data_IF_375872067267
#
_entry.id   IF_375872067267
#
_cell.length_a   1.000
_cell.length_b   1.000
_cell.length_c   1.000
_cell.angle_alpha   90.00
_cell.angle_beta   90.00
_cell.angle_gamma   90.00
#
_symmetry.space_group_name_H-M   'P 1'
#
loop_
_entity.id
_entity.type
_entity.pdbx_description
1 polymer ?
#
# COMPACT_ATOMS: atom_id res chain seq x y z
N UNK A 1 -3.05 52.63 -83.41
CA UNK A 1 -1.49 52.70 -82.83
C UNK A 1 -1.74 51.63 -81.10
N UNK A 2 -0.66 50.63 -80.99
CA UNK A 2 0.50 49.82 -81.39
C UNK A 2 0.65 48.68 -80.70
N UNK A 3 1.61 47.56 -82.01
CA UNK A 3 1.58 46.17 -81.25
C UNK A 3 2.78 46.53 -80.20
N UNK A 4 2.54 44.72 -79.58
CA UNK A 4 3.51 44.02 -79.08
C UNK A 4 5.00 45.23 -78.73
N UNK A 5 5.67 44.34 -77.65
CA UNK A 5 7.12 44.19 -77.61
C UNK A 5 7.13 43.32 -75.99
N UNK A 6 7.76 42.13 -75.99
CA UNK A 6 8.40 41.14 -75.21
C UNK A 6 8.95 41.72 -73.72
N UNK A 7 9.07 40.66 -72.73
CA UNK A 7 9.43 41.24 -71.41
C UNK A 7 9.64 39.22 -71.18
N UNK A 8 11.28 38.89 -71.00
CA UNK A 8 12.30 38.58 -70.61
C UNK A 8 11.30 37.16 -69.49
N UNK A 9 11.89 35.93 -70.17
CA UNK A 9 11.75 34.99 -69.01
C UNK A 9 13.17 34.77 -68.45
N UNK A 10 12.49 34.40 -66.84
CA UNK A 10 13.68 34.03 -65.93
C UNK A 10 12.87 33.41 -64.63
N UNK A 11 12.96 31.74 -65.14
CA UNK A 11 13.73 30.69 -64.75
C UNK A 11 13.26 31.02 -62.91
N UNK A 12 12.48 29.59 -62.43
CA UNK A 12 12.96 28.91 -61.74
C UNK A 12 12.74 29.18 -60.40
N UNK A 13 11.36 29.24 -59.14
CA UNK A 13 11.57 28.62 -58.25
C UNK A 13 11.10 27.41 -57.98
N UNK A 14 12.01 26.79 -58.12
CA UNK A 14 12.05 25.11 -57.47
C UNK A 14 11.37 25.30 -56.23
N UNK A 15 10.35 24.38 -56.37
CA UNK A 15 9.32 23.90 -55.43
C UNK A 15 10.36 22.78 -54.15
N UNK A 16 11.50 23.11 -53.54
CA UNK A 16 11.63 22.44 -52.45
C UNK A 16 10.96 21.51 -51.67
N UNK A 17 10.49 19.97 -52.82
CA UNK A 17 9.59 19.42 -51.86
C UNK A 17 10.49 18.34 -51.25
N UNK A 18 10.52 18.85 -49.92
CA UNK A 18 11.17 18.08 -48.74
C UNK A 18 10.99 16.43 -48.66
N UNK A 19 12.00 15.72 -49.42
CA UNK A 19 11.87 14.54 -49.89
C UNK A 19 11.71 14.28 -48.08
N UNK A 20 10.25 13.04 -47.93
CA UNK A 20 9.67 12.15 -46.91
C UNK A 20 10.69 11.03 -47.60
N UNK A 21 11.86 10.81 -46.63
CA UNK A 21 12.82 9.63 -46.46
C UNK A 21 11.78 8.42 -46.74
N UNK A 22 11.46 7.57 -47.99
CA UNK A 22 11.14 6.25 -47.67
C UNK A 22 12.29 5.62 -46.68
N UNK A 23 12.12 5.37 -45.53
CA UNK A 23 13.11 4.35 -44.83
C UNK A 23 12.93 2.89 -45.73
N UNK A 24 14.11 2.30 -45.62
CA UNK A 24 13.93 1.03 -46.98
C UNK A 24 13.66 -0.07 -45.72
N UNK A 25 13.04 -1.34 -46.02
CA UNK A 25 12.18 -2.09 -44.88
C UNK A 25 13.64 -2.13 -43.84
N UNK A 26 13.21 -2.56 -42.60
CA UNK A 26 13.78 -2.46 -41.60
C UNK A 26 14.55 -3.63 -41.44
N UNK A 27 16.54 -3.95 -41.17
CA UNK A 27 17.18 -4.24 -40.82
C UNK A 27 16.48 -5.50 -39.86
N UNK A 28 17.21 -7.17 -40.12
CA UNK A 28 16.73 -8.04 -39.34
C UNK A 28 17.33 -7.14 -37.43
N UNK A 29 18.20 -6.47 -37.56
CA UNK A 29 18.58 -5.86 -36.45
C UNK A 29 17.73 -4.89 -35.95
N UNK A 30 17.15 -4.33 -36.44
CA UNK A 30 15.88 -2.76 -36.30
C UNK A 30 14.60 -3.73 -35.42
N UNK A 31 14.06 -4.73 -36.54
CA UNK A 31 13.29 -5.89 -36.23
C UNK A 31 13.18 -6.14 -34.91
N UNK A 32 14.59 -6.96 -34.77
CA UNK A 32 14.77 -7.42 -33.43
C UNK A 32 14.71 -6.56 -31.63
N UNK A 33 15.41 -5.07 -32.01
CA UNK A 33 15.34 -4.25 -31.63
C UNK A 33 14.16 -3.48 -30.95
N UNK A 34 12.88 -3.30 -31.88
CA UNK A 34 11.65 -3.00 -32.04
C UNK A 34 10.89 -4.28 -31.10
N UNK A 35 11.14 -6.00 -31.56
CA UNK A 35 10.21 -6.41 -30.56
C UNK A 35 10.81 -6.35 -29.48
N UNK A 36 12.22 -6.43 -29.13
CA UNK A 36 12.96 -6.57 -27.78
C UNK A 36 12.07 -5.40 -26.70
N UNK A 37 11.89 -3.66 -27.64
CA UNK A 37 11.07 -3.04 -27.30
C UNK A 37 9.59 -3.43 -26.95
N UNK A 38 9.23 -4.09 -27.59
CA UNK A 38 7.92 -4.14 -27.21
C UNK A 38 7.27 -5.14 -26.37
N UNK A 39 8.26 -6.40 -26.36
CA UNK A 39 8.23 -7.01 -25.29
C UNK A 39 8.12 -6.93 -23.93
N UNK A 40 9.24 -6.07 -23.86
CA UNK A 40 9.67 -4.87 -22.59
C UNK A 40 8.59 -4.13 -22.29
N UNK A 41 8.09 -3.26 -23.12
CA UNK A 41 6.60 -2.62 -22.73
C UNK A 41 5.59 -3.36 -22.32
N UNK A 42 4.87 -4.74 -23.17
CA UNK A 42 4.40 -5.60 -22.91
C UNK A 42 4.56 -6.25 -20.89
N UNK A 43 5.45 -6.35 -21.22
CA UNK A 43 6.03 -7.32 -19.25
C UNK A 43 5.51 -6.43 -18.42
N UNK A 44 6.36 -4.78 -18.81
CA UNK A 44 6.03 -3.69 -18.04
C UNK A 44 4.03 -3.33 -17.66
N UNK A 45 3.75 -3.69 -18.89
CA UNK A 45 2.15 -3.40 -18.84
C UNK A 45 1.32 -4.24 -18.01
N UNK A 46 1.79 -5.83 -18.10
CA UNK A 46 1.09 -6.76 -17.44
C UNK A 46 1.84 -6.45 -16.26
N UNK A 47 2.92 -6.22 -15.47
CA UNK A 47 3.39 -6.11 -14.37
C UNK A 47 2.21 -5.23 -13.48
N UNK A 48 1.93 -3.73 -14.38
CA UNK A 48 1.37 -2.70 -14.31
C UNK A 48 -0.10 -3.19 -13.76
N UNK A 49 -0.83 -4.14 -14.11
CA UNK A 49 -2.04 -4.66 -14.31
C UNK A 49 -2.38 -5.48 -12.92
N UNK A 50 -1.25 -6.87 -12.61
CA UNK A 50 -0.60 -7.48 -11.62
C UNK A 50 -1.04 -6.96 -10.40
N UNK A 51 0.02 -5.45 -10.67
CA UNK A 51 0.48 -4.85 -9.41
C UNK A 51 -0.98 -4.41 -8.70
N UNK A 52 -1.68 -3.46 -9.62
CA UNK A 52 -3.01 -2.60 -9.93
C UNK A 52 -3.99 -3.83 -9.34
N UNK A 53 -4.22 -4.83 -9.91
CA UNK A 53 -5.12 -5.70 -8.81
C UNK A 53 -4.97 -6.39 -7.63
N UNK A 54 -3.21 -7.01 -7.80
CA UNK A 54 -2.95 -6.65 -6.04
C UNK A 54 -3.72 -5.83 -5.11
N UNK A 55 -3.00 -4.59 -5.52
CA UNK A 55 -3.64 -3.32 -4.51
C UNK A 55 -4.46 -2.74 -4.29
N UNK A 56 -5.70 -3.82 -5.26
CA UNK A 56 -7.03 -3.38 -5.48
C UNK A 56 -7.85 -4.57 -4.58
N UNK A 57 -7.26 -5.78 -4.34
CA UNK A 57 -7.54 -6.94 -3.47
C UNK A 57 -7.18 -6.39 -2.05
N UNK A 58 -5.85 -5.99 -2.15
CA UNK A 58 -5.69 -5.43 -0.76
C UNK A 58 -6.44 -4.04 -0.12
N UNK A 59 -7.09 -3.12 -1.25
CA UNK A 59 -8.13 -2.16 -0.70
C UNK A 59 -8.89 -2.63 0.20
N UNK A 60 -10.16 -3.46 -0.60
CA UNK A 60 -10.93 -4.10 -0.66
C UNK A 60 -10.69 -5.02 0.95
N UNK A 61 -9.64 -5.71 1.02
CA UNK A 61 -9.52 -6.56 1.93
C UNK A 61 -9.52 -5.65 3.51
N UNK A 62 -8.49 -4.68 3.12
CA UNK A 62 -8.49 -3.97 4.09
C UNK A 62 -9.56 -2.86 4.37
N UNK A 63 -10.42 -2.27 3.56
CA UNK A 63 -11.81 -2.09 3.62
C UNK A 63 -12.32 -2.83 4.97
N UNK A 64 -13.16 -3.78 4.41
CA UNK A 64 -13.55 -5.05 5.22
C UNK A 64 -13.19 -5.60 6.80
N UNK A 65 -11.50 -5.30 7.09
CA UNK A 65 -11.42 -5.75 8.39
C UNK A 65 -11.62 -4.44 9.31
N UNK A 66 -11.37 -2.83 8.55
CA UNK A 66 -11.74 -1.63 9.28
C UNK A 66 -13.60 -1.52 9.72
N UNK A 67 -13.94 -2.32 8.58
CA UNK A 67 -16.00 -2.69 8.88
C UNK A 67 -15.79 -3.44 10.44
N UNK A 68 -15.57 -4.82 10.18
CA UNK A 68 -15.42 -5.67 11.30
C UNK A 68 -14.85 -4.93 12.53
N UNK A 69 -13.58 -4.26 12.52
CA UNK A 69 -13.38 -3.66 13.66
C UNK A 69 -14.17 -2.31 14.14
N UNK A 70 -14.98 -1.45 13.39
CA UNK A 70 -15.54 -0.50 14.10
C UNK A 70 -17.06 -1.58 14.54
N UNK A 71 -17.83 -2.57 14.29
CA UNK A 71 -18.29 -3.36 15.16
C UNK A 71 -17.97 -3.99 16.62
N UNK A 72 -16.84 -4.10 16.44
CA UNK A 72 -16.18 -4.80 18.01
C UNK A 72 -16.17 -3.83 18.66
N UNK A 73 -17.14 -4.22 19.93
CA UNK A 73 -17.21 -3.43 21.06
C UNK A 73 -15.82 -3.18 22.22
N UNK A 74 -14.93 -4.24 22.21
CA UNK A 74 -13.74 -4.19 22.33
C UNK A 74 -13.10 -5.24 22.54
N UNK A 75 -11.85 -5.21 22.50
CA UNK A 75 -10.62 -6.00 22.18
C UNK A 75 -9.38 -6.00 22.90
N UNK A 76 -8.60 -6.68 23.31
CA UNK A 76 -7.56 -6.77 24.11
C UNK A 76 -6.41 -6.71 23.56
N UNK A 77 -5.19 -6.01 23.84
CA UNK A 77 -3.96 -5.08 23.00
C UNK A 77 -3.16 -6.21 23.90
N UNK A 78 -2.64 -7.04 23.98
CA UNK A 78 -0.74 -7.51 24.97
C UNK A 78 0.00 -7.73 23.98
N UNK A 79 0.97 -6.61 24.59
CA UNK A 79 2.42 -6.20 24.12
C UNK A 79 3.06 -5.61 25.22
N UNK A 80 4.55 -5.61 24.71
CA UNK A 80 5.78 -4.92 25.42
C UNK A 80 5.37 -3.21 25.57
N UNK A 81 5.58 -2.58 26.55
CA UNK A 81 5.30 -1.37 26.72
C UNK A 81 5.43 -0.13 25.66
N UNK A 82 7.37 -0.57 25.18
CA UNK A 82 7.64 0.30 24.21
C UNK A 82 6.70 -0.28 22.45
N UNK A 83 6.18 -0.86 22.35
CA UNK A 83 5.22 -1.42 21.62
C UNK A 83 3.86 -0.87 21.31
N UNK A 84 3.61 -0.76 22.58
CA UNK A 84 2.68 -0.32 22.96
C UNK A 84 2.75 1.43 23.00
N UNK A 85 3.59 2.28 23.56
CA UNK A 85 4.34 3.50 23.27
C UNK A 85 4.25 3.97 21.76
N UNK A 86 5.07 2.63 20.43
CA UNK A 86 4.89 2.97 19.29
C UNK A 86 3.90 3.05 18.47
N UNK A 87 2.49 2.40 18.96
CA UNK A 87 1.41 2.26 18.83
C UNK A 87 0.56 3.73 18.97
N UNK A 88 0.92 4.36 19.95
CA UNK A 88 0.11 5.28 20.67
C UNK A 88 0.84 6.82 19.80
N UNK A 89 1.91 6.47 19.62
CA UNK A 89 2.58 7.63 18.61
C UNK A 89 2.17 7.49 17.36
N UNK A 90 2.13 6.36 16.74
CA UNK A 90 1.58 6.65 14.92
C UNK A 90 -0.26 6.96 15.23
N UNK A 91 -0.57 6.57 16.24
CA UNK A 91 -2.08 6.53 16.06
C UNK A 91 -2.70 7.83 16.39
N UNK A 92 -2.29 8.89 17.43
CA UNK A 92 -2.18 10.07 17.82
C UNK A 92 -1.96 11.03 16.69
N UNK A 93 -1.92 10.91 15.30
CA UNK A 93 -1.84 11.50 14.55
C UNK A 93 -2.95 12.05 13.86
N UNK A 94 -3.93 11.02 14.89
CA UNK A 94 -5.15 11.32 14.10
C UNK A 94 -5.97 11.70 15.22
N UNK A 95 -6.77 13.38 14.19
CA UNK A 95 -7.65 13.67 14.71
C UNK A 95 -8.52 13.24 16.18
N UNK A 96 -8.83 12.05 15.75
CA UNK A 96 -9.64 11.34 16.13
C UNK A 96 -9.64 10.28 17.41
N UNK A 97 -8.01 9.98 17.30
CA UNK A 97 -7.33 8.90 17.97
C UNK A 97 -8.34 9.86 19.98
N UNK A 98 -8.31 8.80 20.63
CA UNK A 98 -8.31 8.88 21.66
C UNK A 98 -7.29 8.17 22.38
N UNK A 99 -6.58 8.19 23.37
CA UNK A 99 -5.80 7.31 23.83
C UNK A 99 -6.76 6.63 24.88
N UNK A 100 -6.46 5.12 25.10
CA UNK A 100 -7.23 4.20 26.38
C UNK A 100 -6.85 5.33 27.56
N UNK A 101 -7.39 5.16 28.45
CA UNK A 101 -7.41 5.58 29.82
C UNK A 101 -7.10 4.58 30.57
N UNK A 102 -6.18 4.76 32.23
CA UNK A 102 -5.27 4.15 32.50
C UNK A 102 -6.38 2.72 33.20
N UNK A 103 -7.53 2.76 33.29
CA UNK A 103 -8.10 1.98 33.99
C UNK A 103 -9.02 0.84 32.35
N UNK A 104 -8.38 1.15 31.57
CA UNK A 104 -7.93 0.12 30.39
C UNK A 104 -6.69 -0.08 30.21
N UNK A 105 -6.01 0.05 31.15
CA UNK A 105 -4.39 -0.47 30.82
C UNK A 105 -4.17 -1.50 32.08
N UNK A 106 -3.69 -2.51 32.02
CA UNK A 106 -3.17 -3.23 33.51
C UNK A 106 -1.95 -3.68 33.15
N UNK A 107 -1.09 -3.74 33.86
CA UNK A 107 0.48 -4.31 33.81
C UNK A 107 0.25 -5.79 33.78
N UNK A 108 0.91 -6.31 33.14
CA UNK A 108 0.89 -8.02 32.78
C UNK A 108 2.31 -8.45 33.81
N UNK A 109 3.11 -7.66 34.02
CA UNK A 109 4.65 -7.65 34.81
C UNK A 109 4.95 -7.89 33.24
N UNK A 110 6.91 -7.90 34.02
CA UNK A 110 7.71 -8.06 33.02
C UNK A 110 7.73 -7.19 31.45
N UNK A 111 7.44 -6.11 32.04
CA UNK A 111 7.04 -4.37 31.27
C UNK A 111 5.91 -5.12 29.87
N UNK A 112 5.61 -5.87 30.24
CA UNK A 112 3.95 -6.17 29.23
C UNK A 112 3.02 -5.77 29.78
N UNK A 113 2.00 -5.18 29.38
CA UNK A 113 0.70 -4.42 29.12
C UNK A 113 -0.43 -4.90 28.65
N UNK A 114 -1.50 -5.03 28.98
CA UNK A 114 -2.80 -5.42 28.24
C UNK A 114 -3.74 -4.30 28.35
N UNK A 115 -3.78 -3.90 27.03
CA UNK A 115 -4.27 -2.36 26.95
C UNK A 115 -5.94 -3.03 26.21
N UNK A 116 -7.20 -2.67 26.78
CA UNK A 116 -8.75 -2.63 26.14
C UNK A 116 -9.19 -1.67 25.47
N UNK A 117 -8.93 -1.59 24.03
CA UNK A 117 -9.21 -1.48 22.81
C UNK A 117 -10.67 -1.20 22.41
N UNK A 118 -11.92 -0.29 22.30
CA UNK A 118 -12.97 -0.24 21.55
C UNK A 118 -12.87 0.07 20.31
N UNK A 119 -13.50 -0.65 19.79
CA UNK A 119 -13.88 -0.70 17.79
C UNK A 119 -13.33 0.08 17.02
N UNK A 120 -13.62 1.98 17.56
CA UNK A 120 -12.99 2.87 17.20
C UNK A 120 -11.52 3.15 16.93
N UNK A 121 -11.06 3.05 18.38
CA UNK A 121 -9.89 2.68 18.28
C UNK A 121 -9.00 1.88 17.72
N UNK A 122 -9.49 0.56 17.76
CA UNK A 122 -9.09 -0.81 16.68
C UNK A 122 -8.70 -0.01 15.18
N UNK A 123 -10.28 0.93 14.73
CA UNK A 123 -9.26 0.97 13.17
C UNK A 123 -8.98 1.84 12.95
N UNK A 124 -8.57 3.01 13.94
CA UNK A 124 -7.45 3.81 13.75
C UNK A 124 -5.38 3.12 13.78
N UNK A 125 -5.80 2.32 15.16
CA UNK A 125 -4.45 1.31 14.99
C UNK A 125 -4.46 0.63 13.93
N UNK A 126 -5.40 -0.16 13.30
CA UNK A 126 -5.14 -0.90 11.82
C UNK A 126 -4.98 -0.01 10.53
N UNK A 127 -5.32 1.66 10.74
CA UNK A 127 -4.94 1.97 9.65
C UNK A 127 -3.54 2.70 9.56
N UNK A 128 -3.11 2.99 10.77
CA UNK A 128 -1.98 4.12 11.34
C UNK A 128 -0.57 3.00 11.19
N UNK A 129 -0.92 1.31 11.77
CA UNK A 129 0.12 0.65 11.26
C UNK A 129 0.00 0.49 9.81
N UNK A 130 -0.98 0.18 9.11
CA UNK A 130 -0.70 -0.42 7.74
C UNK A 130 -0.46 1.11 7.11
N UNK A 131 0.06 2.31 7.20
CA UNK A 131 0.10 3.14 6.64
C UNK A 131 1.83 3.45 6.76
N UNK A 132 2.02 2.79 8.21
CA UNK A 132 3.75 3.19 8.56
C UNK A 132 3.87 1.58 8.15
N UNK A 133 3.79 0.81 8.22
CA UNK A 133 4.13 -0.93 7.48
C UNK A 133 4.20 -0.27 5.99
N UNK A 134 3.18 0.44 5.26
CA UNK A 134 3.72 0.72 3.97
C UNK A 134 3.00 0.19 2.66
N UNK A 135 1.82 -0.56 3.62
CA UNK A 135 1.06 -1.48 2.91
C UNK A 135 -0.08 -0.39 1.41
N UNK A 136 -0.14 1.40 2.55
CA UNK A 136 -0.81 2.16 1.34
C UNK A 136 0.11 2.51 0.10
N UNK A 137 1.31 2.54 0.25
CA UNK A 137 2.25 3.09 -0.58
C UNK A 137 3.31 4.05 0.21
N UNK A 138 3.63 5.12 -0.37
CA UNK A 138 5.11 5.63 0.38
C UNK A 138 4.08 6.98 1.26
N UNK A 139 3.10 7.40 0.85
CA UNK A 139 2.75 8.42 1.82
C UNK A 139 2.42 7.92 3.21
N UNK A 140 2.46 8.30 4.29
CA UNK A 140 2.64 7.87 5.57
C UNK A 140 3.15 6.59 6.05
N UNK A 141 4.48 6.12 5.23
CA UNK A 141 5.52 4.65 5.57
C UNK A 141 5.68 5.27 6.24
N UNK A 142 6.24 4.85 7.81
CA UNK A 142 7.69 5.00 8.44
C UNK A 142 9.03 5.10 7.79
N UNK A 143 9.35 5.87 7.88
CA UNK A 143 11.12 6.53 7.32
C UNK A 143 12.45 5.18 7.47
N UNK A 144 12.39 4.74 8.82
CA UNK A 144 12.98 3.81 9.32
C UNK A 144 12.69 2.09 9.19
N UNK A 145 13.55 1.51 8.39
CA UNK A 145 12.93 -0.07 8.39
C UNK A 145 12.36 -0.59 9.49
N UNK A 146 12.81 -0.25 10.65
CA UNK A 146 13.08 -0.72 12.27
C UNK A 146 10.88 -0.89 12.41
N UNK A 147 10.66 0.70 12.50
CA UNK A 147 9.45 1.05 12.90
C UNK A 147 8.40 0.44 11.34
N UNK A 148 8.95 0.31 10.37
CA UNK A 148 8.12 -0.92 9.45
C UNK A 148 7.74 -1.76 10.17
N UNK A 149 8.71 -2.56 10.11
CA UNK A 149 8.64 -4.20 10.83
C UNK A 149 7.77 -4.36 12.05
N UNK A 150 7.66 -3.09 13.14
CA UNK A 150 6.95 -2.93 14.38
C UNK A 150 5.43 -3.08 13.73
N UNK A 151 5.64 -1.69 12.73
CA UNK A 151 3.53 -1.44 12.42
C UNK A 151 3.48 -2.45 11.96
N UNK A 152 4.25 -3.35 10.95
CA UNK A 152 3.79 -4.67 10.19
C UNK A 152 2.94 -6.09 11.05
N UNK A 153 4.14 -6.27 12.07
CA UNK A 153 3.51 -7.43 13.49
C UNK A 153 2.67 -7.00 13.89
N UNK A 154 2.49 -5.71 14.36
CA UNK A 154 0.96 -5.01 15.30
C UNK A 154 -0.31 -5.40 14.43
N UNK A 155 0.07 -4.79 12.67
CA UNK A 155 -1.12 -5.13 12.17
C UNK A 155 -1.51 -6.32 11.76
N UNK A 156 -0.57 -7.31 11.24
CA UNK A 156 -0.53 -8.68 10.96
C UNK A 156 -1.71 -8.96 12.06
N UNK A 157 -1.05 -8.86 13.21
CA UNK A 157 -1.37 -9.77 14.21
C UNK A 157 -3.25 -9.03 14.47
N UNK A 158 -2.98 -8.25 14.56
CA UNK A 158 -4.50 -7.52 14.54
C UNK A 158 -5.63 -7.87 13.26
N UNK A 159 -4.93 -8.06 12.38
CA UNK A 159 -5.66 -8.34 11.01
C UNK A 159 -5.86 -9.41 11.11
N UNK A 160 -5.01 -10.76 11.58
CA UNK A 160 -5.45 -12.14 12.07
C UNK A 160 -6.53 -12.05 12.64
N UNK A 161 -6.95 -11.64 13.83
CA UNK A 161 -7.92 -11.41 15.16
C UNK A 161 -9.10 -11.05 14.57
N UNK A 162 -9.14 -9.47 13.89
CA UNK A 162 -10.05 -9.46 13.02
C UNK A 162 -10.28 -10.50 11.61
N UNK A 163 -9.77 -11.09 10.87
CA UNK A 163 -10.35 -11.75 9.76
C UNK A 163 -11.39 -13.06 10.38
N UNK A 164 -10.92 -13.48 12.04
CA UNK A 164 -11.48 -14.45 12.36
C UNK A 164 -12.66 -14.16 12.94
N UNK A 165 -13.29 -12.86 12.88
CA UNK A 165 -14.30 -12.44 13.34
C UNK A 165 -16.09 -12.49 12.59
N UNK A 166 -16.62 -12.88 12.70
CA UNK A 166 -17.86 -13.06 12.08
C UNK A 166 -18.54 -12.32 12.46
N UNK A 167 -19.13 -11.42 11.98
CA UNK A 167 -20.30 -10.05 12.45
C UNK A 167 -21.82 -10.65 12.67
N UNK A 168 -21.69 -11.84 11.98
CA UNK A 168 -23.30 -12.23 12.04
C UNK A 168 -23.31 -13.48 13.59
N UNK A 169 -22.36 -13.29 13.99
CA UNK A 169 -21.99 -14.42 15.07
C UNK A 169 -23.11 -13.59 16.80
N UNK A 170 -23.96 -14.57 17.11
CA UNK A 170 -24.62 -14.47 18.07
C UNK A 170 -23.76 -13.12 19.26
N UNK A 171 -24.75 -12.35 20.26
CA UNK A 171 -23.59 -11.67 20.68
C UNK A 171 -23.31 -12.12 22.38
N UNK A 172 -22.20 -11.46 22.65
CA UNK A 172 -21.53 -12.34 23.93
C UNK A 172 -20.43 -13.15 23.80
N UNK A 173 -19.70 -13.53 22.41
CA UNK A 173 -18.37 -14.31 22.53
C UNK A 173 -17.29 -13.46 22.37
N UNK A 174 -16.47 -13.09 23.63
CA UNK A 174 -15.65 -12.47 23.61
C UNK A 174 -14.82 -12.47 22.39
N UNK A 175 -13.97 -11.58 21.64
CA UNK A 175 -12.83 -10.95 20.75
C UNK A 175 -11.59 -11.63 21.06
N UNK A 176 -10.91 -12.41 20.67
CA UNK A 176 -9.42 -12.85 20.86
C UNK A 176 -8.98 -11.98 21.45
N UNK A 177 -8.01 -12.06 22.33
CA UNK A 177 -6.83 -11.15 22.60
C UNK A 177 -5.65 -10.89 21.48
N UNK A 178 -5.11 -9.81 21.07
CA UNK A 178 -4.31 -9.57 20.11
C UNK A 178 -2.60 -9.68 20.52
N UNK A 179 -1.95 -10.50 20.70
CA UNK A 179 -0.64 -10.95 21.64
C UNK A 179 0.57 -10.45 20.58
N UNK A 180 1.10 -9.70 21.23
CA UNK A 180 2.06 -9.41 20.37
C UNK A 180 3.16 -9.40 21.53
N UNK A 181 3.94 -10.82 21.37
CA UNK A 181 4.45 -11.52 22.37
C UNK A 181 5.37 -13.07 21.74
N UNK A 182 6.51 -12.98 20.79
CA UNK A 182 7.01 -13.88 20.22
C UNK A 182 8.08 -14.29 21.17
N UNK A 183 7.70 -15.62 21.51
CA UNK A 183 8.74 -16.65 22.57
C UNK A 183 9.03 -17.50 21.91
N UNK A 184 10.35 -18.24 22.41
CA UNK A 184 11.12 -19.61 21.76
C UNK A 184 10.03 -20.46 22.19
N UNK A 185 10.01 -21.56 20.88
CA UNK A 185 9.07 -22.41 21.62
C UNK A 185 10.21 -23.53 22.51
N UNK A 186 9.29 -23.98 23.69
CA UNK A 186 10.18 -24.93 24.12
C UNK A 186 10.92 -26.25 23.55
N UNK A 187 12.00 -26.41 24.22
CA UNK A 187 13.20 -27.07 22.98
C UNK A 187 12.18 -28.72 23.47
N UNK A 188 11.95 -29.81 22.57
CA UNK A 188 11.95 -30.92 23.34
C UNK A 188 12.98 -31.54 24.07
N UNK A 189 12.55 -31.84 25.48
CA UNK A 189 13.35 -32.32 26.73
C UNK A 189 14.30 -33.37 25.57
N UNK A 190 15.97 -33.04 25.42
CA UNK A 190 16.72 -33.57 25.14
C UNK A 190 17.26 -34.61 26.00
#
# INVERSE_FOLDING_TARGET
MRRIALGAINSSQEVVFVGWFRRGPLTPEEIAERDAKARRRRERAEKKVKDAEARERWNRLRESRLEKAAGISNVELVCHQDTWRFVVAKSSVRDRWRTPSDDCVSDEGNDMLRVRLSGPQLVLVLFSMAEAAGYGGSFGTAPFVGDRVIARRVYDLAAFVVDSIDPDAPAGKPVPPIVVDDRVADSPER
#
